data_IF_813526526659
#
_entry.id   IF_813526526659
#
_cell.length_a   1.000
_cell.length_b   1.000
_cell.length_c   1.000
_cell.angle_alpha   90.00
_cell.angle_beta   90.00
_cell.angle_gamma   90.00
#
_symmetry.space_group_name_H-M   'P 1'
#
loop_
_entity.id
_entity.type
_entity.pdbx_description
1 polymer ?
#
# COMPACT_ATOMS: atom_id res chain seq x y z
N UNK A 1 -32.53 -18.93 -37.25
CA UNK A 1 -31.40 -19.12 -36.41
C UNK A 1 -31.41 -17.81 -35.43
N UNK A 2 -31.90 -18.28 -34.49
CA UNK A 2 -31.96 -16.88 -33.14
C UNK A 2 -30.57 -17.34 -32.15
N UNK A 3 -29.74 -18.56 -32.64
CA UNK A 3 -28.93 -18.98 -31.12
C UNK A 3 -27.63 -17.84 -31.03
N UNK A 4 -26.84 -17.33 -32.28
CA UNK A 4 -25.51 -17.13 -31.90
C UNK A 4 -25.75 -15.35 -31.47
N UNK A 5 -26.67 -15.03 -30.85
CA UNK A 5 -27.16 -13.45 -30.69
C UNK A 5 -26.39 -14.09 -28.81
N UNK A 6 -27.70 -14.55 -28.31
CA UNK A 6 -26.76 -15.14 -27.07
C UNK A 6 -25.96 -15.67 -26.55
N UNK A 7 -25.12 -16.47 -27.68
CA UNK A 7 -24.04 -17.15 -27.00
C UNK A 7 -22.53 -15.72 -27.23
N UNK A 8 -23.01 -15.15 -28.58
CA UNK A 8 -22.11 -13.83 -28.31
C UNK A 8 -21.61 -12.53 -27.26
N UNK A 9 -23.43 -12.92 -27.03
CA UNK A 9 -23.31 -11.83 -25.90
C UNK A 9 -23.09 -12.49 -24.05
N UNK A 10 -23.16 -13.94 -24.39
CA UNK A 10 -22.70 -14.48 -23.12
C UNK A 10 -21.09 -14.79 -22.81
N UNK A 11 -20.30 -14.82 -23.93
CA UNK A 11 -18.97 -14.78 -24.07
C UNK A 11 -17.76 -13.19 -23.90
N UNK A 12 -18.60 -12.36 -24.60
CA UNK A 12 -18.61 -11.13 -25.08
C UNK A 12 -18.34 -9.71 -23.28
N UNK A 13 -19.46 -10.39 -22.76
CA UNK A 13 -19.72 -9.86 -21.69
C UNK A 13 -18.95 -10.03 -20.38
N UNK A 14 -18.83 -10.86 -19.65
CA UNK A 14 -17.85 -11.20 -19.14
C UNK A 14 -16.39 -11.50 -19.66
N UNK A 15 -15.86 -11.40 -20.76
CA UNK A 15 -14.52 -11.18 -21.25
C UNK A 15 -14.37 -9.56 -20.92
N UNK A 16 -15.29 -8.68 -21.10
CA UNK A 16 -15.29 -7.36 -20.92
C UNK A 16 -15.18 -6.70 -19.28
N UNK A 17 -15.74 -7.72 -18.69
CA UNK A 17 -15.92 -7.19 -17.53
C UNK A 17 -14.41 -8.13 -16.75
N UNK A 18 -13.81 -8.71 -17.24
CA UNK A 18 -12.39 -9.35 -16.76
C UNK A 18 -11.60 -8.55 -17.47
N UNK A 19 -11.94 -8.21 -18.32
CA UNK A 19 -10.50 -6.92 -18.60
C UNK A 19 -10.75 -5.47 -17.96
N UNK A 20 -12.11 -5.27 -17.46
CA UNK A 20 -12.41 -3.97 -16.61
C UNK A 20 -11.36 -4.33 -15.31
N UNK A 21 -11.89 -5.56 -14.83
CA UNK A 21 -11.61 -5.72 -13.70
C UNK A 21 -9.67 -5.92 -13.31
N UNK A 22 -9.39 -6.60 -13.80
CA UNK A 22 -7.69 -6.10 -14.97
C UNK A 22 -6.97 -4.82 -14.71
N UNK A 23 -7.75 -4.05 -15.73
CA UNK A 23 -7.57 -2.54 -15.55
C UNK A 23 -7.73 -2.07 -13.88
N UNK A 24 -8.49 -2.09 -13.36
CA UNK A 24 -8.30 -1.73 -12.13
C UNK A 24 -7.58 -1.65 -11.46
N UNK A 25 -7.42 -3.46 -11.23
CA UNK A 25 -6.51 -3.71 -10.36
C UNK A 25 -4.84 -2.68 -11.09
N UNK A 26 -4.35 -2.60 -12.65
CA UNK A 26 -3.13 -1.94 -12.32
C UNK A 26 -3.10 -0.82 -11.96
N UNK A 27 -4.21 -0.13 -12.07
CA UNK A 27 -4.22 1.10 -12.12
C UNK A 27 -3.99 1.63 -10.41
N UNK A 28 -4.71 0.75 -9.46
CA UNK A 28 -4.56 0.98 -7.60
C UNK A 28 -2.91 0.79 -7.68
N UNK A 29 -2.22 -0.37 -8.12
CA UNK A 29 -1.03 -0.82 -7.89
C UNK A 29 0.02 0.34 -8.49
N UNK A 30 -0.28 0.80 -9.55
CA UNK A 30 0.54 2.20 -10.32
C UNK A 30 0.56 3.26 -9.52
N UNK A 31 -0.92 3.38 -8.89
CA UNK A 31 -1.28 4.73 -7.78
C UNK A 31 -0.51 4.33 -6.41
N UNK A 32 -0.61 3.28 -6.13
CA UNK A 32 0.35 2.76 -4.86
C UNK A 32 1.86 3.31 -4.63
N UNK A 33 2.37 2.89 -5.79
CA UNK A 33 3.98 2.70 -6.64
C UNK A 33 4.31 4.33 -5.98
N UNK A 34 3.57 5.34 -7.17
CA UNK A 34 3.35 7.10 -7.11
C UNK A 34 3.41 7.75 -5.76
N UNK A 35 2.40 6.92 -4.88
CA UNK A 35 2.12 7.55 -3.13
C UNK A 35 3.32 6.88 -3.04
N UNK A 36 3.93 5.79 -2.84
CA UNK A 36 5.52 5.59 -2.33
C UNK A 36 6.13 6.59 -2.24
N UNK A 37 6.33 7.03 -4.17
CA UNK A 37 7.62 7.93 -4.25
C UNK A 37 7.02 9.12 -3.73
N UNK A 38 6.24 9.73 -3.70
CA UNK A 38 6.02 10.94 -2.89
C UNK A 38 6.29 11.10 -1.53
N UNK A 39 5.96 9.79 -0.83
CA UNK A 39 5.85 9.57 0.65
C UNK A 39 7.37 9.92 0.80
N UNK A 40 7.89 9.00 0.02
CA UNK A 40 9.85 8.96 0.36
C UNK A 40 10.27 10.63 0.22
N UNK A 41 9.38 11.64 -1.12
CA UNK A 41 10.48 12.48 -1.29
C UNK A 41 9.60 13.40 0.37
N UNK A 42 8.42 13.43 0.81
CA UNK A 42 7.85 14.40 1.50
C UNK A 42 8.98 13.66 2.92
N UNK A 43 9.84 12.94 3.18
CA UNK A 43 10.49 12.43 4.06
C UNK A 43 11.82 12.77 3.94
N UNK A 44 12.45 12.89 2.67
CA UNK A 44 13.45 13.64 2.22
C UNK A 44 13.56 15.04 3.06
N UNK A 45 12.38 15.46 2.72
CA UNK A 45 12.14 16.88 3.04
C UNK A 45 11.68 17.24 4.54
N UNK A 46 11.68 16.03 5.04
CA UNK A 46 11.30 16.30 6.52
C UNK A 46 9.87 16.49 6.93
N UNK A 47 8.99 16.60 6.16
CA UNK A 47 7.71 16.96 6.27
C UNK A 47 7.41 15.34 6.64
N UNK A 48 7.03 14.59 7.47
CA UNK A 48 6.78 13.67 8.21
C UNK A 48 5.20 13.32 8.26
N UNK A 49 4.30 14.39 8.29
CA UNK A 49 2.63 14.17 8.00
C UNK A 49 2.53 13.74 6.77
N UNK A 50 3.19 14.18 6.20
CA UNK A 50 2.81 14.31 4.68
C UNK A 50 3.10 12.89 3.53
N UNK A 51 4.22 12.45 4.16
CA UNK A 51 5.42 11.58 4.16
C UNK A 51 4.18 10.36 4.76
N UNK A 52 3.59 10.25 6.05
CA UNK A 52 3.04 9.01 6.64
C UNK A 52 1.28 9.00 5.77
N UNK A 53 0.77 10.02 5.54
CA UNK A 53 -0.58 10.58 4.15
C UNK A 53 -0.09 9.20 3.39
N UNK A 54 1.12 9.78 2.61
CA UNK A 54 1.07 8.68 0.82
C UNK A 54 1.03 7.51 1.62
N UNK A 55 2.38 7.08 2.24
CA UNK A 55 2.62 6.06 2.43
C UNK A 55 1.11 5.20 2.99
N UNK A 56 0.32 6.05 3.77
CA UNK A 56 -0.94 5.47 4.10
C UNK A 56 -1.85 4.52 3.04
N UNK A 57 -1.96 6.19 2.06
CA UNK A 57 -2.80 5.65 0.82
C UNK A 57 -2.27 4.71 -0.15
N UNK A 58 -0.85 4.69 -0.13
CA UNK A 58 -0.04 3.59 -0.98
C UNK A 58 -0.73 2.62 -0.36
N UNK A 59 -0.94 1.78 1.02
CA UNK A 59 -0.62 0.93 1.52
C UNK A 59 -2.42 0.40 1.03
N UNK A 60 -3.20 1.72 1.43
CA UNK A 60 -4.94 1.04 0.64
C UNK A 60 -4.86 0.98 -0.42
N UNK A 61 -4.06 1.10 -1.55
CA UNK A 61 -4.01 1.48 -2.67
C UNK A 61 -3.55 -0.08 -3.16
N UNK A 62 -2.07 -0.62 -2.64
CA UNK A 62 -1.73 -1.88 -2.26
C UNK A 62 -2.74 -2.70 -2.45
N UNK A 63 -3.41 -2.57 -1.29
CA UNK A 63 -4.22 -3.65 -0.62
C UNK A 63 -5.52 -3.67 -1.77
N UNK A 64 -6.48 -2.53 -2.27
CA UNK A 64 -7.17 -2.87 -3.39
C UNK A 64 -6.46 -3.52 -4.78
N UNK A 65 -5.69 -3.12 -5.28
CA UNK A 65 -4.98 -3.69 -6.24
C UNK A 65 -4.14 -5.13 -6.35
N UNK A 66 -4.49 -5.68 -4.94
CA UNK A 66 -4.32 -7.00 -4.27
C UNK A 66 -2.64 -7.17 -4.79
N UNK A 67 -1.58 -5.84 -4.28
CA UNK A 67 -0.65 -6.29 -4.01
C UNK A 67 -0.02 -7.34 -3.31
N UNK A 68 1.16 -7.75 -3.10
CA UNK A 68 1.81 -8.58 -2.55
C UNK A 68 1.85 -7.89 -0.81
N UNK A 69 1.93 -9.32 -0.05
CA UNK A 69 1.63 -9.12 1.51
C UNK A 69 2.88 -8.34 1.81
N UNK A 70 3.93 -8.50 1.59
CA UNK A 70 5.73 -8.18 1.89
C UNK A 70 5.11 -6.60 1.45
N UNK A 71 5.08 -6.06 0.09
CA UNK A 71 4.49 -4.73 -0.28
C UNK A 71 3.78 -4.26 0.68
N UNK A 72 2.42 -4.29 0.90
CA UNK A 72 1.40 -4.13 1.95
C UNK A 72 2.28 -3.89 3.10
N UNK A 73 2.53 -4.98 4.04
CA UNK A 73 3.26 -5.06 5.15
C UNK A 73 4.57 -3.70 5.57
N UNK A 74 5.41 -3.85 4.42
CA UNK A 74 6.58 -2.66 4.05
C UNK A 74 5.86 -1.23 3.96
N UNK A 75 5.02 -0.72 3.49
CA UNK A 75 4.46 0.23 3.01
C UNK A 75 3.62 0.47 4.35
N UNK A 76 2.89 -0.11 5.08
CA UNK A 76 2.35 -0.04 6.65
C UNK A 76 3.74 0.65 7.69
N UNK A 77 4.67 -0.35 7.40
CA UNK A 77 5.81 -0.02 8.63
C UNK A 77 6.60 1.64 8.10
N UNK A 78 6.36 1.97 6.86
CA UNK A 78 6.80 2.97 6.86
C UNK A 78 5.66 4.00 7.05
N UNK A 79 4.48 3.85 7.23
CA UNK A 79 3.69 4.98 7.44
C UNK A 79 3.65 4.85 9.05
N UNK A 80 4.11 3.69 9.76
CA UNK A 80 4.24 4.04 11.06
C UNK A 80 5.65 4.46 11.70
N UNK A 81 6.58 4.43 11.02
CA UNK A 81 7.64 5.15 10.61
C UNK A 81 7.15 6.60 10.75
N UNK A 82 6.55 7.00 9.64
CA UNK A 82 6.65 8.51 9.34
C UNK A 82 5.60 9.15 10.32
N UNK A 83 4.42 8.26 10.67
CA UNK A 83 3.39 9.08 11.77
C UNK A 83 4.51 8.89 13.20
N UNK A 84 5.31 8.19 13.58
CA UNK A 84 6.45 8.29 14.78
C UNK A 84 7.03 9.51 14.50
N UNK A 85 7.77 9.63 13.41
CA UNK A 85 8.42 10.97 13.15
C UNK A 85 8.02 12.14 13.39
N UNK A 86 6.77 11.89 12.85
CA UNK A 86 5.27 12.76 12.98
C UNK A 86 4.36 13.19 14.60
N UNK A 87 4.91 12.72 15.17
CA UNK A 87 4.88 12.42 16.64
C UNK A 87 3.50 12.00 16.79
N UNK A 88 2.59 11.47 15.90
CA UNK A 88 1.73 10.47 15.74
C UNK A 88 1.37 8.94 16.36
N UNK A 89 1.57 9.39 18.14
CA UNK A 89 1.25 8.18 18.23
C UNK A 89 0.82 7.21 18.30
N UNK A 90 -0.60 7.20 18.19
CA UNK A 90 -1.75 5.95 17.77
C UNK A 90 -1.88 5.83 16.26
N UNK A 91 -2.10 6.60 15.46
CA UNK A 91 -1.63 6.27 13.88
C UNK A 91 -0.21 5.55 13.48
N UNK A 92 1.07 5.95 14.50
CA UNK A 92 2.17 4.35 14.76
C UNK A 92 1.72 3.54 14.72
N UNK A 93 0.83 3.69 15.85
CA UNK A 93 0.97 2.16 16.86
C UNK A 93 -0.37 1.06 15.45
N UNK A 94 -0.97 1.93 15.07
CA UNK A 94 -2.21 1.38 14.32
C UNK A 94 -1.40 0.59 12.98
N UNK A 95 -0.25 1.95 12.06
CA UNK A 95 0.25 0.76 10.92
C UNK A 95 0.90 -0.07 11.28
N UNK A 96 1.85 0.09 12.55
CA UNK A 96 2.53 -1.12 13.02
C UNK A 96 1.63 -2.67 13.41
N UNK A 97 0.74 -2.33 13.83
CA UNK A 97 0.27 -3.74 13.99
C UNK A 97 -0.37 -4.30 12.22
N UNK A 98 -0.96 -3.44 11.67
CA UNK A 98 -0.93 -3.76 10.41
C UNK A 98 0.53 -4.42 9.34
N UNK A 99 1.16 -3.75 9.86
CA UNK A 99 2.74 -4.01 9.07
C UNK A 99 2.67 -5.56 9.91
N UNK A 100 3.00 -6.04 10.91
CA UNK A 100 2.85 -7.22 11.87
C UNK A 100 1.73 -8.00 11.53
N UNK A 101 0.62 -7.17 11.54
CA UNK A 101 -0.09 -8.83 10.68
C UNK A 101 0.02 -9.84 9.40
N UNK A 102 0.69 -8.69 8.43
CA UNK A 102 1.22 -8.96 7.00
C UNK A 102 2.03 -9.90 6.88
N UNK A 103 3.73 -9.32 7.67
CA UNK A 103 4.43 -9.86 8.32
C UNK A 103 4.80 -11.16 8.77
N UNK A 104 3.50 -11.71 9.60
CA UNK A 104 3.82 -13.19 10.03
C UNK A 104 3.76 -14.02 8.81
N UNK A 105 3.75 -13.58 7.87
CA UNK A 105 4.06 -14.57 6.42
C UNK A 105 5.67 -14.69 6.33
N UNK A 106 6.21 -16.24 6.13
CA UNK A 106 7.54 -16.40 6.48
C UNK A 106 8.44 -15.25 5.98
N UNK A 107 8.18 -14.95 4.69
CA UNK A 107 9.38 -14.83 3.59
C UNK A 107 9.22 -13.02 3.85
N UNK A 108 8.54 -12.41 4.12
CA UNK A 108 8.24 -10.91 5.06
C UNK A 108 8.67 -10.60 6.11
N UNK A 109 9.32 -11.48 7.14
CA UNK A 109 10.35 -10.99 8.46
C UNK A 109 11.70 -10.38 7.87
N UNK A 110 12.07 -11.03 6.82
CA UNK A 110 13.76 -10.86 6.71
C UNK A 110 13.92 -9.30 5.89
N UNK A 111 12.73 -8.91 5.22
CA UNK A 111 12.86 -7.35 5.01
C UNK A 111 12.27 -6.33 5.73
N UNK A 112 11.44 -6.81 6.46
CA UNK A 112 11.38 -5.93 7.87
C UNK A 112 12.02 -5.71 8.79
N UNK A 113 12.74 -6.35 9.11
CA UNK A 113 13.66 -6.11 9.98
C UNK A 113 15.64 -5.96 9.60
N UNK A 114 15.36 -5.32 7.99
CA UNK A 114 16.28 -4.61 7.51
C UNK A 114 16.21 -2.92 7.12
N UNK A 115 14.61 -2.71 7.36
CA UNK A 115 14.63 -1.30 7.95
C UNK A 115 14.99 -0.29 9.02
N UNK A 116 15.27 0.42 8.48
CA UNK A 116 16.09 1.15 10.02
C UNK A 116 14.84 2.00 11.05
N UNK A 117 14.70 2.10 12.11
CA UNK A 117 13.59 2.54 12.73
C UNK A 117 13.84 3.63 12.99
N UNK A 118 12.81 4.80 12.75
CA UNK A 118 12.96 6.12 13.14
C UNK A 118 13.20 6.99 14.49
N UNK A 119 13.75 7.69 14.56
CA UNK A 119 13.74 8.13 15.71
C UNK A 119 12.90 8.48 16.89
N UNK A 120 12.86 8.40 18.25
CA UNK A 120 11.70 8.44 18.77
C UNK A 120 11.47 9.96 19.18
N UNK A 121 10.08 10.05 18.93
CA UNK A 121 9.33 11.32 19.38
C UNK A 121 9.70 12.29 20.22
N UNK A 122 10.49 13.50 20.48
CA UNK A 122 10.84 14.24 21.24
C UNK A 122 12.34 15.12 21.46
N UNK A 123 13.19 13.97 20.88
CA UNK A 123 14.56 15.10 20.52
C UNK A 123 14.63 16.18 19.74
N UNK A 124 14.21 17.48 20.04
CA UNK A 124 14.46 18.55 19.54
C UNK A 124 15.93 18.55 19.01
N UNK A 125 16.63 19.22 18.40
CA UNK A 125 18.23 19.26 18.29
C UNK A 125 17.89 20.28 19.36
#
# INVERSE_FOLDING_TARGET
MPTLRPFRACLILPLVLMALSACSTQIELRTAAQLEQFAREAASQGDWERAMRNYAAAADNAELGHGDAAWQARLHYQAGRAASAACRTDAAAFHFRQANALGKKPDTLTDLESLPVGKPCGVQP
#
